data_IF_232092604561
#
_entry.id   IF_232092604561
#
_cell.length_a   1.000
_cell.length_b   1.000
_cell.length_c   1.000
_cell.angle_alpha   90.00
_cell.angle_beta   90.00
_cell.angle_gamma   90.00
#
_symmetry.space_group_name_H-M   'P 1'
#
loop_
_entity.id
_entity.type
_entity.pdbx_description
1 polymer ?
#
# COMPACT_ATOMS: atom_id res chain seq x y z
N UNK A 1 1.94 -3.70 -10.03
CA UNK A 1 1.73 -4.44 -9.96
C UNK A 1 1.23 -5.46 -9.01
N UNK A 2 1.03 -6.64 -9.04
CA UNK A 2 0.55 -7.66 -8.17
C UNK A 2 1.62 -9.02 -8.52
N UNK A 3 1.96 -10.04 -7.48
CA UNK A 3 2.38 -10.97 -7.52
C UNK A 3 3.04 -11.91 -6.45
N UNK A 4 2.63 -13.00 -7.05
CA UNK A 4 3.12 -14.03 -5.36
C UNK A 4 4.22 -13.94 -5.18
N UNK A 5 4.73 -14.00 -3.61
CA UNK A 5 6.05 -13.93 -3.02
C UNK A 5 6.67 -15.32 -3.01
N UNK A 6 7.81 -15.75 -3.19
CA UNK A 6 8.72 -16.16 -2.87
C UNK A 6 9.06 -16.53 -1.42
N UNK A 7 9.74 -17.13 -1.23
CA UNK A 7 10.00 -18.19 0.35
C UNK A 7 11.13 -17.48 1.10
N UNK A 8 12.19 -16.80 0.31
CA UNK A 8 13.13 -16.17 0.64
C UNK A 8 13.45 -15.27 2.43
N UNK A 9 14.08 -15.70 2.93
CA UNK A 9 14.19 -14.94 4.31
C UNK A 9 15.54 -13.59 3.63
N UNK A 10 15.87 -13.32 2.44
CA UNK A 10 16.39 -12.34 2.18
C UNK A 10 15.76 -10.76 3.23
N UNK A 11 16.21 -9.46 2.35
CA UNK A 11 15.79 -7.91 2.89
C UNK A 11 14.52 -7.81 2.43
N UNK A 12 13.28 -7.91 2.92
CA UNK A 12 11.95 -8.03 2.76
C UNK A 12 11.36 -6.55 2.26
N UNK A 13 12.47 -5.91 1.50
CA UNK A 13 12.27 -4.85 0.71
C UNK A 13 12.86 -5.32 -0.87
N UNK A 14 13.40 -5.96 -1.01
CA UNK A 14 13.48 -6.36 -2.39
C UNK A 14 12.13 -7.29 -3.23
N UNK A 15 11.78 -7.17 -4.51
CA UNK A 15 10.56 -7.73 -4.93
C UNK A 15 9.94 -9.11 -4.30
N UNK A 16 10.85 -9.88 -4.22
CA UNK A 16 10.80 -11.20 -3.51
C UNK A 16 9.58 -12.16 -4.96
N UNK A 17 9.71 -12.01 -5.90
CA UNK A 17 9.12 -12.49 -7.18
C UNK A 17 9.27 -13.97 -6.97
N UNK A 18 8.20 -14.84 -7.26
CA UNK A 18 9.25 -16.10 -7.29
C UNK A 18 9.49 -15.72 -9.18
N UNK A 19 9.78 -17.53 -9.21
CA UNK A 19 10.65 -18.13 -10.26
C UNK A 19 10.59 -19.69 -10.93
N UNK A 20 9.23 -19.47 -11.66
CA UNK A 20 8.29 -18.62 -12.70
C UNK A 20 7.40 -17.08 -11.57
N UNK A 21 7.89 -16.39 -12.20
CA UNK A 21 6.95 -15.16 -11.85
C UNK A 21 4.99 -15.45 -12.08
N UNK A 22 4.44 -15.15 -11.30
CA UNK A 22 3.33 -15.45 -11.07
C UNK A 22 2.97 -14.24 -10.59
N UNK A 23 1.86 -13.61 -11.33
CA UNK A 23 1.49 -12.34 -11.49
C UNK A 23 -0.23 -12.27 -10.72
N UNK A 24 -0.33 -11.45 -9.81
CA UNK A 24 -2.12 -11.46 -9.60
C UNK A 24 -2.80 -10.01 -10.09
N UNK A 25 -4.19 -10.53 -11.02
CA UNK A 25 -4.39 -9.50 -11.59
C UNK A 25 -5.97 -9.04 -10.66
N UNK A 26 -5.95 -7.78 -10.85
CA UNK A 26 -6.34 -6.38 -9.89
C UNK A 26 -7.70 -7.28 -9.75
N UNK A 27 -8.44 -8.40 -10.42
CA UNK A 27 -9.99 -9.03 -10.33
C UNK A 27 -9.96 -9.62 -8.74
N UNK A 28 -8.39 -10.72 -8.79
CA UNK A 28 -8.31 -11.30 -7.58
C UNK A 28 -8.13 -11.16 -6.32
N UNK A 29 -7.21 -9.43 -6.67
CA UNK A 29 -7.30 -8.53 -5.34
C UNK A 29 -8.76 -8.03 -5.16
N UNK A 30 -9.64 -7.81 -6.17
CA UNK A 30 -11.03 -7.23 -5.86
C UNK A 30 -11.24 -8.89 -5.00
N UNK A 31 -11.44 -9.46 -5.58
CA UNK A 31 -12.27 -11.01 -4.56
C UNK A 31 -11.56 -10.38 -3.14
N UNK A 32 -10.48 -10.77 -2.98
CA UNK A 32 -10.10 -10.62 -0.81
C UNK A 32 -10.59 -9.02 -0.55
N UNK A 33 -11.16 -8.42 -1.33
CA UNK A 33 -11.95 -6.73 -0.80
C UNK A 33 -10.62 -5.65 -1.13
N UNK A 34 -9.84 -5.93 -1.99
CA UNK A 34 -8.43 -4.61 -2.30
C UNK A 34 -9.51 -4.35 -3.65
N UNK A 35 -9.60 -3.00 -3.35
CA UNK A 35 -9.71 -1.90 -3.93
C UNK A 35 -8.84 -1.41 -4.73
N UNK A 36 -8.51 -1.02 -5.99
CA UNK A 36 -7.60 -0.31 -6.63
C UNK A 36 -8.27 0.91 -7.90
N UNK A 37 -7.52 2.32 -7.18
CA UNK A 37 -7.99 3.26 -8.70
C UNK A 37 -6.59 3.89 -8.49
N UNK A 38 -6.12 4.12 -10.15
CA UNK A 38 -5.64 5.12 -10.48
C UNK A 38 -5.95 6.36 -11.23
N UNK A 39 -5.64 7.28 -10.02
CA UNK A 39 -5.64 9.07 -10.13
C UNK A 39 -4.62 9.19 -10.47
N UNK A 40 -4.17 10.29 -11.44
CA UNK A 40 -3.28 10.94 -11.74
C UNK A 40 -2.81 12.24 -10.49
N UNK A 41 -1.49 11.99 -10.42
CA UNK A 41 -0.80 13.12 -9.62
C UNK A 41 -1.44 14.75 -9.96
N UNK A 42 -1.26 15.55 -9.13
CA UNK A 42 -2.34 16.84 -9.06
C UNK A 42 -4.33 16.86 -9.77
N UNK A 43 -4.13 15.67 -9.34
CA UNK A 43 -6.08 15.49 -9.97
C UNK A 43 -7.08 15.15 -7.99
N UNK A 44 -6.47 16.13 -7.22
CA UNK A 44 -7.40 16.07 -6.11
C UNK A 44 -8.73 16.11 -6.05
N UNK A 45 -9.06 16.71 -6.96
CA UNK A 45 -10.17 16.45 -7.28
C UNK A 45 -11.32 15.15 -7.43
N UNK A 46 -10.80 14.34 -7.89
CA UNK A 46 -10.44 13.20 -7.93
C UNK A 46 -10.90 11.96 -6.62
N UNK A 47 -9.35 12.14 -6.03
CA UNK A 47 -9.43 11.88 -4.65
C UNK A 47 -10.61 12.00 -3.90
N UNK A 48 -10.55 13.47 -3.72
CA UNK A 48 -12.39 13.78 -3.62
C UNK A 48 -13.81 13.78 -3.35
N UNK A 49 -14.11 13.78 -4.62
CA UNK A 49 -14.84 12.50 -5.36
C UNK A 49 -15.31 11.17 -4.73
N UNK A 50 -13.74 10.43 -4.70
CA UNK A 50 -13.89 9.14 -4.12
C UNK A 50 -14.22 9.14 -2.59
N UNK A 51 -13.37 9.85 -1.95
CA UNK A 51 -13.73 10.13 -0.70
C UNK A 51 -14.94 10.27 -0.37
N UNK A 52 -15.87 11.26 -0.95
CA UNK A 52 -16.69 11.57 -0.74
C UNK A 52 -17.71 9.82 -1.01
N UNK A 53 -17.97 9.16 -2.09
CA UNK A 53 -18.88 8.13 -2.77
C UNK A 53 -17.89 7.14 -1.63
N UNK A 54 -17.10 6.69 -0.80
CA UNK A 54 -17.11 6.22 0.18
C UNK A 54 -17.21 6.70 1.62
N UNK A 55 -17.70 7.74 1.51
CA UNK A 55 -17.87 8.31 3.07
C UNK A 55 -16.14 8.42 4.09
N UNK A 56 -15.21 8.73 3.08
CA UNK A 56 -13.71 8.83 4.06
C UNK A 56 -13.92 10.05 4.57
N UNK A 57 -13.94 10.46 6.03
CA UNK A 57 -14.62 11.64 6.87
C UNK A 57 -12.76 12.45 6.87
N UNK A 58 -11.66 11.32 7.24
CA UNK A 58 -10.75 12.05 7.58
C UNK A 58 -9.39 11.83 6.54
N UNK A 59 -8.34 12.60 6.80
CA UNK A 59 -7.16 12.35 6.26
C UNK A 59 -6.05 13.05 6.52
N UNK A 60 -5.00 12.38 6.25
CA UNK A 60 -3.99 13.22 7.08
C UNK A 60 -2.53 13.02 5.54
N UNK A 61 -1.48 13.28 5.64
CA UNK A 61 -0.18 13.25 5.17
C UNK A 61 1.05 13.09 5.84
N UNK A 62 1.88 11.50 5.43
CA UNK A 62 2.87 11.30 5.97
C UNK A 62 3.69 10.70 4.93
N UNK A 63 4.85 11.29 5.24
CA UNK A 63 6.41 11.31 4.70
C UNK A 63 6.99 10.17 4.99
N UNK A 64 7.62 8.91 4.37
CA UNK A 64 8.10 7.75 5.19
C UNK A 64 9.47 7.98 4.61
N UNK A 65 10.63 8.69 5.54
CA UNK A 65 11.83 8.57 4.85
C UNK A 65 12.34 8.89 6.15
N UNK A 66 13.89 8.23 6.38
CA UNK A 66 14.71 8.29 7.67
C UNK A 66 15.04 9.59 7.54
N UNK A 67 15.22 10.46 6.87
CA UNK A 67 15.26 11.94 7.90
C UNK A 67 14.02 12.77 8.00
N UNK A 68 13.09 12.58 7.54
CA UNK A 68 11.44 13.37 7.86
C UNK A 68 10.69 12.20 9.08
N UNK A 69 10.93 11.18 9.08
CA UNK A 69 10.16 10.61 9.94
C UNK A 69 10.76 9.82 11.51
N UNK A 70 9.62 10.47 12.40
CA UNK A 70 10.23 10.23 13.45
C UNK A 70 10.38 9.02 13.73
N UNK A 71 11.33 8.32 14.69
CA UNK A 71 11.26 7.05 15.01
C UNK A 71 11.19 5.83 13.90
N UNK A 72 11.74 6.71 13.27
CA UNK A 72 11.65 5.61 11.48
C UNK A 72 11.74 4.44 12.00
N UNK A 73 13.15 3.60 12.37
CA UNK A 73 13.61 2.24 12.47
C UNK A 73 12.17 1.39 13.03
N UNK A 74 11.68 2.25 14.21
CA UNK A 74 10.41 1.57 15.62
C UNK A 74 9.83 1.31 14.03
N UNK A 75 9.05 2.61 13.47
CA UNK A 75 8.09 2.48 13.01
C UNK A 75 7.62 1.36 11.18
N UNK A 76 8.68 1.54 11.05
CA UNK A 76 8.96 0.00 9.78
C UNK A 76 8.66 -0.67 10.04
N UNK A 77 8.94 -1.35 11.02
CA UNK A 77 8.92 -2.85 11.86
C UNK A 77 7.08 -2.82 11.95
N UNK A 78 6.91 -1.87 12.74
CA UNK A 78 5.04 -1.99 13.18
C UNK A 78 4.49 -2.27 11.68
N UNK A 79 5.32 -1.07 10.43
CA UNK A 79 4.35 -1.60 9.55
C UNK A 79 4.49 -2.84 8.75
N UNK A 80 5.75 -3.13 9.20
CA UNK A 80 6.11 -4.39 8.06
C UNK A 80 5.43 -5.96 8.92
N UNK A 81 5.36 -5.76 10.14
CA UNK A 81 4.73 -6.68 11.05
C UNK A 81 3.47 -7.33 10.82
N UNK A 82 3.16 -8.58 10.26
CA UNK A 82 1.44 -8.76 9.97
C UNK A 82 0.66 -8.39 10.80
N UNK A 83 -0.59 -7.33 10.75
CA UNK A 83 -1.22 -6.86 11.26
C UNK A 83 -2.53 -6.71 10.62
N UNK A 84 -3.85 -6.50 11.16
CA UNK A 84 -4.75 -6.46 10.95
C UNK A 84 -5.76 -4.99 11.18
N UNK A 85 -6.92 -4.25 11.18
CA UNK A 85 -7.12 -3.04 11.42
C UNK A 85 -8.88 -3.44 11.40
N UNK A 86 -9.49 -2.84 12.43
CA UNK A 86 -10.96 -3.11 12.54
C UNK A 86 -11.54 -1.95 11.49
N UNK A 87 -11.07 -1.16 10.92
CA UNK A 87 -11.64 0.00 9.88
C UNK A 87 -10.80 -0.20 8.66
N UNK A 88 -11.05 0.08 7.48
CA UNK A 88 -10.29 0.01 6.08
C UNK A 88 -9.21 0.85 6.12
N UNK A 89 -7.70 0.38 5.76
CA UNK A 89 -6.50 0.84 5.24
C UNK A 89 -6.52 1.29 4.35
N UNK A 90 -6.51 2.67 4.05
CA UNK A 90 -6.72 3.56 2.75
C UNK A 90 -5.30 4.49 2.38
N UNK A 91 -4.72 4.40 1.22
CA UNK A 91 -3.27 4.99 1.14
C UNK A 91 -3.61 5.27 -0.27
N UNK A 92 -3.25 6.86 -0.84
CA UNK A 92 -2.77 7.70 -1.94
C UNK A 92 -1.12 7.57 -1.86
N UNK A 93 -0.85 6.96 -2.92
CA UNK A 93 0.51 7.06 -3.26
C UNK A 93 0.99 8.87 -3.56
N UNK A 94 1.78 9.73 -3.01
CA UNK A 94 1.77 11.14 -3.72
C UNK A 94 3.20 10.85 -4.25
N UNK A 95 4.09 10.29 -3.97
CA UNK A 95 5.84 10.40 -4.58
C UNK A 95 6.05 8.97 -3.84
N UNK A 96 6.89 8.72 -4.65
CA UNK A 96 7.88 7.58 -4.10
C UNK A 96 7.69 6.04 -4.06
N UNK A 97 7.63 5.12 -3.92
CA UNK A 97 7.13 3.51 -4.00
C UNK A 97 7.11 2.62 -2.53
N UNK A 98 6.60 1.40 -2.40
CA UNK A 98 6.19 0.90 -1.64
C UNK A 98 5.39 -0.62 -1.85
N UNK A 99 5.40 -1.65 -0.95
CA UNK A 99 4.80 -2.43 -1.05
C UNK A 99 3.57 -2.90 -0.11
N UNK A 100 2.57 -3.38 -0.50
CA UNK A 100 1.33 -3.81 0.53
C UNK A 100 1.43 -5.22 0.34
N UNK A 101 1.71 -6.42 1.31
CA UNK A 101 1.60 -7.34 1.11
C UNK A 101 0.66 -7.83 1.86
N UNK A 102 -0.60 -8.91 1.33
CA UNK A 102 -1.87 -8.87 1.78
C UNK A 102 -2.48 -11.00 1.53
#
# INVERSE_FOLDING_TARGET
EAYFMDDSQEDQRLPHRRSPNEPVPIEDLRQIGVLYYHIPLGNMDKVEDLAREMNYKNRDEICISKETLPNYDEKIKTFYQEHLHEDEEIRYILDGSGYFDV
#
